data_IF_298623197896
#
_entry.id   IF_298623197896
#
_cell.length_a   1.000
_cell.length_b   1.000
_cell.length_c   1.000
_cell.angle_alpha   90.00
_cell.angle_beta   90.00
_cell.angle_gamma   90.00
#
_symmetry.space_group_name_H-M   'P 1'
#
loop_
_entity.id
_entity.type
_entity.pdbx_description
1 polymer ?
#
# COMPACT_ATOMS: atom_id res chain seq x y z
N UNK A 1 6.66 -19.97 5.49
CA UNK A 1 5.51 -19.22 6.46
C UNK A 1 4.36 -18.42 5.99
N UNK A 2 4.44 -18.07 4.34
CA UNK A 2 3.82 -17.25 3.62
C UNK A 2 2.24 -18.73 3.59
N UNK A 3 2.24 -20.00 3.51
CA UNK A 3 0.79 -20.63 4.09
C UNK A 3 -0.13 -20.20 5.02
N UNK A 4 0.32 -19.76 5.67
CA UNK A 4 -0.20 -19.88 7.24
C UNK A 4 -0.85 -18.72 6.87
N UNK A 5 -0.70 -17.69 6.49
CA UNK A 5 -1.05 -16.23 6.26
C UNK A 5 -2.36 -16.38 5.49
N UNK A 6 -2.43 -17.45 4.37
CA UNK A 6 -3.56 -17.18 3.67
C UNK A 6 -4.34 -18.20 3.87
N UNK A 7 -4.28 -19.05 4.70
CA UNK A 7 -5.23 -19.99 5.48
C UNK A 7 -6.09 -19.04 6.95
N UNK A 8 -4.91 -18.10 7.01
CA UNK A 8 -5.70 -17.29 8.48
C UNK A 8 -6.20 -16.13 7.93
N UNK A 9 -6.10 -15.58 6.33
CA UNK A 9 -6.95 -14.48 5.95
C UNK A 9 -7.96 -14.84 5.52
N UNK A 10 -8.03 -16.15 4.87
CA UNK A 10 -9.24 -16.41 4.41
C UNK A 10 -10.43 -17.21 5.91
N UNK A 11 -9.99 -17.70 7.04
CA UNK A 11 -10.93 -17.29 7.78
C UNK A 11 -11.57 -15.93 8.48
N UNK A 12 -10.23 -15.25 8.15
CA UNK A 12 -10.98 -13.80 8.69
C UNK A 12 -12.34 -13.24 7.51
N UNK A 13 -11.95 -13.93 6.49
CA UNK A 13 -12.43 -12.88 5.21
C UNK A 13 -13.77 -14.04 5.49
N UNK A 14 -13.89 -15.36 5.56
CA UNK A 14 -14.92 -16.35 6.26
C UNK A 14 -15.81 -15.56 7.48
N UNK A 15 -15.73 -15.38 8.68
CA UNK A 15 -15.94 -14.79 9.50
C UNK A 15 -16.48 -13.39 9.49
N UNK A 16 -15.96 -12.42 9.32
CA UNK A 16 -16.54 -11.56 8.63
C UNK A 16 -17.88 -11.35 7.68
N UNK A 17 -17.97 -12.10 6.54
CA UNK A 17 -18.81 -12.12 5.21
C UNK A 17 -20.35 -13.09 6.77
N UNK A 18 -19.88 -13.95 7.09
CA UNK A 18 -20.90 -14.52 8.51
C UNK A 18 -21.51 -13.94 9.34
N UNK A 19 -20.89 -12.60 9.62
CA UNK A 19 -21.27 -11.34 10.76
C UNK A 19 -21.87 -10.41 9.65
N UNK A 20 -21.93 -10.80 8.81
CA UNK A 20 -23.16 -10.06 7.26
C UNK A 20 -22.39 -8.26 7.12
N UNK A 21 -21.27 -8.02 7.06
CA UNK A 21 -20.50 -6.88 6.94
C UNK A 21 -21.21 -6.45 5.63
N UNK A 22 -21.22 -5.53 5.49
CA UNK A 22 -21.63 -4.55 3.95
C UNK A 22 -20.57 -4.34 3.27
N UNK A 23 -18.97 -4.78 3.52
CA UNK A 23 -18.12 -4.50 2.85
C UNK A 23 -16.82 -4.60 3.54
N UNK A 24 -15.50 -4.65 2.68
CA UNK A 24 -14.36 -5.61 3.29
C UNK A 24 -13.09 -3.87 2.62
N UNK A 25 -12.18 -3.55 3.57
CA UNK A 25 -11.26 -2.95 3.85
C UNK A 25 -9.80 -3.45 3.74
N UNK A 26 -9.03 -3.67 2.48
CA UNK A 26 -8.13 -4.83 2.74
C UNK A 26 -6.47 -3.66 2.82
N UNK A 27 -5.70 -4.11 3.99
CA UNK A 27 -4.71 -3.22 4.25
C UNK A 27 -3.70 -4.62 4.41
N UNK A 28 -2.45 -4.58 3.29
CA UNK A 28 -1.45 -5.07 3.24
C UNK A 28 -0.78 -5.34 4.57
N UNK A 29 0.02 -6.16 4.70
CA UNK A 29 1.61 -5.90 5.73
C UNK A 29 2.38 -5.43 5.56
N UNK A 30 2.39 -4.50 4.29
CA UNK A 30 3.92 -4.00 3.13
C UNK A 30 2.82 -3.36 2.31
N UNK A 31 3.35 -2.11 1.94
CA UNK A 31 2.65 -1.12 1.19
C UNK A 31 2.55 -1.75 -0.29
N UNK A 32 3.69 -3.01 -0.72
CA UNK A 32 4.00 -3.60 -1.86
C UNK A 32 2.71 -4.33 -2.48
N UNK A 33 2.77 -4.15 -3.72
CA UNK A 33 1.21 -4.57 -4.58
C UNK A 33 1.14 -6.42 -4.10
N UNK A 34 -0.28 -6.42 -3.93
CA UNK A 34 -0.37 -8.14 -2.92
C UNK A 34 -1.64 -8.78 -4.11
N UNK A 35 -1.93 -10.07 -4.22
CA UNK A 35 -2.95 -10.84 -5.27
C UNK A 35 -4.27 -10.45 -4.51
N UNK A 36 -5.06 -10.18 -5.32
CA UNK A 36 -6.62 -9.92 -4.99
C UNK A 36 -6.80 -11.27 -3.89
N UNK A 37 -7.86 -10.95 -2.78
CA UNK A 37 -8.69 -11.63 -1.96
C UNK A 37 -9.43 -12.64 -2.92
N UNK A 38 -10.26 -12.13 -3.50
CA UNK A 38 -11.06 -13.22 -4.22
C UNK A 38 -11.87 -11.74 -4.95
N UNK A 39 -12.55 -12.70 -5.76
CA UNK A 39 -13.46 -11.64 -7.55
C UNK A 39 -15.49 -12.06 -7.23
N UNK A 40 -15.61 -13.15 -6.38
CA UNK A 40 -16.73 -13.30 -6.31
C UNK A 40 -17.22 -13.12 -4.51
N UNK A 41 -16.98 -12.03 -4.42
CA UNK A 41 -17.35 -11.64 -2.74
C UNK A 41 -18.18 -11.04 -2.70
N UNK A 42 -19.09 -11.56 -1.79
CA UNK A 42 -21.02 -11.27 -2.14
C UNK A 42 -20.44 -9.24 -1.53
N UNK A 43 -19.41 -8.61 -1.28
CA UNK A 43 -19.92 -7.27 -0.71
C UNK A 43 -18.95 -6.92 -1.33
N UNK A 44 -18.66 -5.67 -1.74
CA UNK A 44 -17.97 -4.48 -2.31
C UNK A 44 -16.08 -4.51 -1.66
N UNK A 45 -15.32 -4.50 -1.82
CA UNK A 45 -14.04 -4.38 -1.52
C UNK A 45 -12.95 -3.36 -2.12
N UNK A 46 -12.50 -2.71 -0.98
CA UNK A 46 -11.13 -1.39 -1.50
C UNK A 46 -10.63 -2.06 -0.37
N UNK A 47 -8.89 -1.91 -1.78
CA UNK A 47 -7.53 -2.05 -1.25
C UNK A 47 -6.87 -0.33 -0.95
N UNK A 48 -6.26 -0.71 0.51
CA UNK A 48 -5.28 0.39 0.95
C UNK A 48 -4.11 0.26 1.12
N UNK A 49 -3.32 0.88 1.48
CA UNK A 49 -1.98 0.87 1.82
C UNK A 49 -0.94 -0.11 1.04
N UNK A 50 -1.81 -0.95 0.42
CA UNK A 50 -1.26 -2.23 -0.48
C UNK A 50 -1.99 -2.19 -1.41
N UNK A 51 -1.66 -2.12 -3.18
CA UNK A 51 -2.69 -2.03 -4.00
C UNK A 51 -2.86 -3.60 -4.20
N UNK A 52 -3.97 -3.70 -5.00
CA UNK A 52 -4.09 -5.31 -5.33
C UNK A 52 -3.89 -5.15 -7.00
N UNK A 53 -3.11 -6.33 -7.18
CA UNK A 53 -2.45 -6.45 -8.21
C UNK A 53 -3.17 -6.64 -9.70
N UNK A 54 -4.81 -7.09 -9.19
CA UNK A 54 -6.09 -7.01 -10.57
C UNK A 54 -6.48 -5.24 -10.60
N UNK A 55 -6.01 -5.01 -12.02
CA UNK A 55 -6.71 -3.87 -12.32
C UNK A 55 -8.27 -3.28 -12.10
N UNK A 56 -8.93 -4.51 -12.14
CA UNK A 56 -10.28 -4.21 -11.93
C UNK A 56 -10.68 -4.04 -10.56
N UNK A 57 -9.64 -4.47 -9.82
CA UNK A 57 -10.16 -4.59 -8.08
C UNK A 57 -10.15 -2.76 -7.50
N UNK A 58 -10.79 -2.31 -6.66
CA UNK A 58 -10.36 -0.69 -6.64
C UNK A 58 -9.37 -0.53 -5.45
N UNK A 59 -8.15 -0.10 -5.60
CA UNK A 59 -7.25 0.33 -4.75
C UNK A 59 -6.87 1.76 -4.28
N UNK A 60 -7.08 2.21 -3.24
CA UNK A 60 -6.70 3.62 -2.79
C UNK A 60 -5.52 3.69 -2.60
N UNK A 61 -4.32 4.18 -2.76
CA UNK A 61 -2.83 3.99 -2.49
C UNK A 61 -2.09 5.37 -2.85
N UNK A 62 -1.45 5.72 -1.85
CA UNK A 62 -0.41 7.19 -1.99
C UNK A 62 0.53 6.63 -3.29
N UNK A 63 0.61 7.78 -3.98
CA UNK A 63 1.56 8.08 -5.22
C UNK A 63 3.05 8.69 -4.54
N UNK A 64 3.87 7.32 -4.02
CA UNK A 64 4.81 7.67 -3.00
C UNK A 64 5.89 8.33 -3.92
N UNK A 65 6.07 8.18 -5.00
CA UNK A 65 7.22 8.60 -5.33
C UNK A 65 7.05 10.77 -5.70
N UNK A 66 5.59 10.90 -6.06
CA UNK A 66 5.11 12.42 -5.96
C UNK A 66 5.55 12.40 -4.14
N UNK A 67 5.15 12.33 -3.35
CA UNK A 67 4.83 12.07 -1.87
C UNK A 67 6.47 12.53 -1.45
N UNK A 68 7.82 11.79 -2.18
CA UNK A 68 9.16 11.89 -1.79
C UNK A 68 9.23 13.19 -2.34
N UNK A 69 8.71 13.15 -3.73
CA UNK A 69 9.15 14.73 -4.78
C UNK A 69 8.96 16.13 -3.49
N UNK A 70 7.21 16.12 -3.05
CA UNK A 70 7.21 17.34 -2.65
C UNK A 70 7.66 17.27 -1.22
N UNK A 71 8.00 16.45 -0.19
CA UNK A 71 9.25 16.35 0.84
C UNK A 71 10.04 17.40 0.38
N UNK A 72 11.22 17.02 -0.67
CA UNK A 72 12.44 17.83 -0.88
C UNK A 72 12.09 18.71 -1.87
N UNK A 73 11.29 19.08 -2.21
CA UNK A 73 10.75 20.27 -3.15
C UNK A 73 10.32 21.52 -1.80
N UNK A 74 10.24 20.80 -1.07
CA UNK A 74 9.32 21.77 0.21
C UNK A 74 10.58 22.19 1.21
N UNK A 75 11.50 21.37 1.32
CA UNK A 75 13.08 21.61 1.92
C UNK A 75 13.83 22.79 0.96
N UNK A 76 14.15 22.25 -0.48
CA UNK A 76 14.76 23.05 -1.17
C UNK A 76 13.89 24.77 -1.24
N UNK A 77 13.03 24.58 -1.18
CA UNK A 77 11.75 26.05 -1.38
C UNK A 77 12.29 26.69 -0.25
N UNK A 78 12.27 26.17 1.11
CA UNK A 78 13.12 26.62 2.27
C UNK A 78 14.36 27.30 2.48
N UNK A 79 15.09 26.95 1.27
CA UNK A 79 16.68 27.19 0.89
C UNK A 79 17.39 26.00 1.46
N UNK A 80 17.36 24.60 2.12
CA UNK A 80 18.34 23.80 2.29
C UNK A 80 18.89 23.13 1.12
N UNK A 81 20.22 23.16 1.27
CA UNK A 81 21.24 22.16 0.25
C UNK A 81 21.50 21.43 0.94
N UNK A 82 21.44 20.67 1.83
CA UNK A 82 22.44 19.48 2.16
C UNK A 82 20.94 18.22 2.97
N UNK A 83 20.42 17.72 2.31
CA UNK A 83 19.06 16.96 2.69
C UNK A 83 19.79 15.90 2.71
N UNK A 84 19.10 15.15 4.05
CA UNK A 84 19.41 13.67 4.39
C UNK A 84 18.08 12.66 3.95
N UNK A 85 18.05 11.75 3.62
CA UNK A 85 16.99 10.68 3.36
C UNK A 85 17.45 9.36 4.38
N UNK A 86 16.18 9.38 5.70
CA UNK A 86 15.97 8.56 6.05
C UNK A 86 15.03 7.60 5.78
N UNK A 87 15.22 6.41 5.55
CA UNK A 87 14.00 5.55 5.31
C UNK A 87 13.70 4.13 5.69
N UNK A 88 12.61 3.25 5.46
CA UNK A 88 12.57 2.10 6.18
C UNK A 88 13.45 1.02 4.90
N UNK A 89 12.81 -0.18 5.06
CA UNK A 89 13.27 -1.22 4.36
C UNK A 89 13.29 -0.73 2.83
N UNK A 90 14.29 -1.43 2.13
CA UNK A 90 14.41 -1.08 0.97
C UNK A 90 14.34 -1.97 0.14
N UNK A 91 14.01 -3.07 0.76
CA UNK A 91 12.89 -4.25 -0.38
C UNK A 91 11.20 -3.86 -0.56
N UNK A 92 10.94 -2.46 0.14
CA UNK A 92 9.65 -1.86 0.55
C UNK A 92 9.25 -1.08 -0.86
N UNK A 93 8.90 -1.16 -1.81
CA UNK A 93 8.31 -0.35 -3.03
C UNK A 93 7.85 1.13 -2.75
N UNK A 94 7.36 1.22 -1.79
CA UNK A 94 6.94 2.40 -1.27
C UNK A 94 8.22 3.38 -0.74
N UNK A 95 9.15 2.43 -0.13
CA UNK A 95 10.81 3.58 0.00
C UNK A 95 11.29 3.91 -0.54
N UNK A 96 11.68 2.42 -1.98
CA UNK A 96 12.58 2.84 -2.78
C UNK A 96 12.01 4.04 -3.88
N UNK A 97 10.28 4.21 -4.36
CA UNK A 97 9.51 5.23 -4.72
C UNK A 97 9.74 6.31 -4.15
N UNK A 98 9.34 6.53 -2.79
CA UNK A 98 9.28 7.95 -2.19
C UNK A 98 11.27 8.62 -2.42
N UNK A 99 12.01 7.26 -2.40
CA UNK A 99 13.57 7.72 -2.38
C UNK A 99 13.69 8.38 -3.83
N UNK A 100 13.05 7.68 -5.23
CA UNK A 100 13.17 7.87 -6.47
C UNK A 100 12.40 9.65 -6.14
N UNK A 101 11.64 9.91 -6.25
CA UNK A 101 10.88 10.67 -5.81
C UNK A 101 11.90 12.10 -5.32
N UNK A 102 12.06 11.61 -4.33
CA UNK A 102 12.85 12.60 -3.54
C UNK A 102 14.38 13.27 -4.24
N UNK A 103 15.03 12.22 -5.27
CA UNK A 103 15.98 12.26 -5.63
C UNK A 103 15.83 13.29 -7.05
N UNK A 104 14.40 13.22 -7.62
CA UNK A 104 14.13 13.74 -8.71
C UNK A 104 13.99 15.02 -8.43
N UNK A 105 13.46 15.84 -7.15
CA UNK A 105 13.41 17.10 -6.78
C UNK A 105 14.68 18.17 -7.24
#
# INVERSE_FOLDING_TARGET
AARGDVIRERYHLSSMLERRVDGLVVVGARPDPRPSIGKDLPVPVVYAYAPSLDPQDCSIVSDNRLAGRLAVEHLVAQGRRRIALIQGDSSYGAATARTAGAVDA
#
